data_IF_716079385016
#
_entry.id   IF_716079385016
#
_cell.length_a   1.000
_cell.length_b   1.000
_cell.length_c   1.000
_cell.angle_alpha   90.00
_cell.angle_beta   90.00
_cell.angle_gamma   90.00
#
_symmetry.space_group_name_H-M   'P 1'
#
loop_
_entity.id
_entity.type
_entity.pdbx_description
1 polymer ?
#
# COMPACT_ATOMS: atom_id res chain seq x y z
N UNK A 1 -11.86 -3.01 -10.69
CA UNK A 1 -11.61 -2.85 -11.68
C UNK A 1 -10.86 -1.93 -12.42
N UNK A 2 -11.66 -0.97 -12.42
CA UNK A 2 -11.34 0.34 -13.62
C UNK A 2 -9.99 0.67 -13.17
N UNK A 3 -9.01 0.48 -11.84
CA UNK A 3 -7.76 0.64 -11.18
C UNK A 3 -6.97 -0.32 -11.62
N UNK A 4 -6.94 -1.12 -12.04
CA UNK A 4 -6.64 -2.63 -12.88
C UNK A 4 -6.33 -2.34 -14.46
N UNK A 5 -7.43 -2.07 -15.04
CA UNK A 5 -7.95 -1.21 -16.59
C UNK A 5 -6.34 -0.42 -16.76
N UNK A 6 -6.86 0.85 -16.12
CA UNK A 6 -6.41 1.76 -16.01
C UNK A 6 -4.37 1.67 -16.01
N UNK A 7 -4.26 0.90 -15.13
CA UNK A 7 -2.63 0.58 -14.88
C UNK A 7 -2.11 -0.27 -15.99
N UNK A 8 -3.17 -1.40 -16.93
CA UNK A 8 -2.50 -2.45 -17.30
C UNK A 8 -2.43 -1.73 -18.94
N UNK A 9 -3.14 -0.64 -19.00
CA UNK A 9 -2.96 0.48 -20.04
C UNK A 9 -1.69 1.07 -20.17
N UNK A 10 -1.77 1.76 -19.25
CA UNK A 10 -0.18 2.53 -18.82
C UNK A 10 0.71 1.51 -18.98
N UNK A 11 0.91 0.70 -18.27
CA UNK A 11 2.35 -0.23 -18.31
C UNK A 11 2.37 -0.64 -20.24
N UNK A 12 1.41 -1.03 -21.05
CA UNK A 12 1.52 -2.05 -22.33
C UNK A 12 2.08 -0.22 -22.52
N UNK A 13 1.71 1.12 -22.72
CA UNK A 13 2.14 2.26 -23.43
C UNK A 13 2.79 3.17 -22.96
N UNK A 14 3.98 2.38 -22.18
CA UNK A 14 4.95 3.25 -21.45
C UNK A 14 4.53 4.70 -20.65
N UNK A 15 3.29 4.47 -20.58
CA UNK A 15 2.75 5.60 -20.03
C UNK A 15 2.61 5.84 -18.42
N UNK A 16 3.70 6.94 -17.37
CA UNK A 16 3.42 6.81 -15.88
C UNK A 16 2.61 7.20 -15.34
N UNK A 17 2.13 6.52 -14.29
CA UNK A 17 1.01 6.88 -13.59
C UNK A 17 1.21 7.51 -12.47
N UNK A 18 0.52 8.70 -12.00
CA UNK A 18 0.29 9.52 -10.81
C UNK A 18 -0.67 8.45 -9.95
N UNK A 19 -0.30 7.91 -8.96
CA UNK A 19 -1.06 7.32 -7.59
C UNK A 19 -1.43 8.46 -6.65
N UNK A 20 -2.85 9.19 -6.94
CA UNK A 20 -3.42 10.23 -5.86
C UNK A 20 -4.02 9.65 -4.52
N UNK A 21 -4.11 7.67 -4.73
CA UNK A 21 -4.97 7.05 -3.58
C UNK A 21 -3.54 6.29 -3.18
N UNK A 22 -4.15 5.94 -1.83
CA UNK A 22 -2.99 5.27 -0.80
C UNK A 22 -3.02 3.69 -1.44
N UNK A 23 -1.75 3.41 -2.15
CA UNK A 23 -1.65 1.69 -2.68
C UNK A 23 -1.28 1.08 -1.68
N UNK A 24 -1.44 0.40 -0.95
CA UNK A 24 -0.19 -0.51 0.16
C UNK A 24 0.06 -1.93 -0.69
N UNK A 25 -0.45 -1.94 -1.75
CA UNK A 25 -0.15 -3.35 -2.52
C UNK A 25 1.53 -2.84 -3.20
N UNK A 26 2.37 -3.67 -2.69
CA UNK A 26 3.83 -3.73 -3.21
C UNK A 26 4.61 -3.97 -4.23
N UNK A 27 3.33 -4.44 -5.00
CA UNK A 27 4.28 -5.59 -6.56
C UNK A 27 3.07 -4.88 -7.35
N UNK A 28 4.31 -3.78 -8.06
CA UNK A 28 4.06 -3.75 -9.50
C UNK A 28 5.12 -3.66 -10.41
N UNK A 29 5.46 -3.90 -11.24
CA UNK A 29 6.70 -3.75 -12.29
C UNK A 29 6.39 -2.89 -13.57
N UNK A 30 5.41 -1.32 -12.57
CA UNK A 30 5.00 -0.02 -13.51
C UNK A 30 5.77 0.88 -13.05
N UNK A 31 6.10 1.86 -13.87
CA UNK A 31 6.42 3.00 -13.95
C UNK A 31 5.31 4.34 -13.11
N UNK A 32 5.40 4.32 -11.98
CA UNK A 32 4.16 4.96 -11.17
C UNK A 32 4.90 5.54 -10.15
N UNK A 33 4.33 6.93 -10.20
CA UNK A 33 4.57 8.51 -8.79
C UNK A 33 3.73 7.81 -7.61
N UNK A 34 3.92 7.55 -6.52
CA UNK A 34 2.99 7.85 -5.38
C UNK A 34 3.56 8.69 -4.93
N UNK A 35 2.05 9.67 -5.02
CA UNK A 35 2.06 10.45 -3.89
C UNK A 35 2.33 10.84 -2.69
N UNK A 36 1.92 9.69 -2.00
CA UNK A 36 1.86 9.44 -0.47
C UNK A 36 2.93 8.49 0.22
N UNK A 37 3.37 8.54 1.12
CA UNK A 37 4.25 8.38 2.07
C UNK A 37 4.35 6.74 1.86
N UNK A 38 5.68 6.14 1.28
CA UNK A 38 5.38 4.23 2.04
C UNK A 38 5.16 4.49 3.25
N UNK A 39 4.46 3.25 3.20
CA UNK A 39 3.92 2.65 4.58
C UNK A 39 4.75 2.52 6.18
N UNK A 40 6.22 1.98 5.55
CA UNK A 40 7.44 1.98 6.41
C UNK A 40 7.53 3.54 7.59
N UNK A 41 8.12 4.51 6.02
CA UNK A 41 7.91 5.34 6.65
C UNK A 41 6.73 6.29 7.44
N UNK A 42 5.34 6.39 6.67
CA UNK A 42 4.59 6.61 7.38
C UNK A 42 4.15 6.01 9.22
N UNK A 43 4.47 4.49 8.81
CA UNK A 43 4.47 4.03 10.26
C UNK A 43 5.39 4.82 11.37
N UNK A 44 6.13 4.87 10.98
CA UNK A 44 7.75 4.99 11.62
C UNK A 44 7.31 6.68 12.33
N UNK A 45 6.99 7.90 11.04
CA UNK A 45 6.62 9.08 11.53
C UNK A 45 5.48 9.25 12.53
N UNK A 46 4.32 8.60 12.42
CA UNK A 46 3.31 8.12 13.34
C UNK A 46 3.73 7.44 14.70
N UNK A 47 4.65 6.67 14.66
CA UNK A 47 4.94 5.91 15.81
C UNK A 47 5.94 7.32 16.75
N UNK A 48 6.65 7.87 15.58
CA UNK A 48 7.71 9.09 16.68
C UNK A 48 6.43 10.25 17.10
N UNK A 49 5.50 10.27 16.33
CA UNK A 49 4.64 11.00 16.50
C UNK A 49 3.84 11.00 18.03
N UNK A 50 3.63 10.07 18.24
CA UNK A 50 2.53 9.61 19.15
C UNK A 50 3.66 8.94 20.33
N UNK A 51 4.77 8.45 20.21
CA UNK A 51 5.63 8.24 21.50
C UNK A 51 6.09 9.93 22.07
N UNK A 52 6.45 10.20 21.32
CA UNK A 52 7.61 11.14 21.54
C UNK A 52 6.73 13.25 21.70
N UNK A 53 5.77 13.29 21.23
CA UNK A 53 5.29 14.18 20.49
C UNK A 53 3.83 14.42 21.37
N UNK A 54 3.15 12.99 21.70
CA UNK A 54 1.72 13.19 22.42
C UNK A 54 2.22 12.38 23.77
N UNK A 55 3.20 12.03 23.58
CA UNK A 55 3.58 10.92 24.64
C UNK A 55 2.97 9.85 25.29
N UNK A 56 2.24 9.32 24.08
CA UNK A 56 1.69 7.75 24.69
C UNK A 56 2.40 6.70 25.00
N UNK A 57 2.18 6.24 26.08
CA UNK A 57 3.18 5.07 26.53
C UNK A 57 3.02 3.81 26.39
N UNK A 58 1.49 3.54 25.98
CA UNK A 58 0.69 2.41 25.58
C UNK A 58 0.08 2.34 24.61
N UNK A 59 0.11 1.74 23.68
CA UNK A 59 -0.69 1.46 22.36
C UNK A 59 -0.86 0.10 21.68
N UNK A 60 -1.81 0.17 20.92
CA UNK A 60 -2.58 -1.14 20.64
C UNK A 60 -2.83 -0.97 19.41
N UNK A 61 -2.24 -1.74 18.28
CA UNK A 61 -2.02 -1.72 16.43
C UNK A 61 -3.25 -2.82 16.46
N UNK A 62 -4.42 -2.30 16.23
CA UNK A 62 -5.70 -2.94 15.23
C UNK A 62 -4.98 -3.25 13.91
N UNK A 63 -4.78 -4.63 13.44
CA UNK A 63 -4.72 -4.99 11.87
C UNK A 63 -6.05 -5.77 11.52
N UNK A 64 -6.34 -4.75 10.51
CA UNK A 64 -7.31 -5.87 9.86
C UNK A 64 -6.68 -6.37 8.62
N UNK A 65 -7.19 -7.97 8.97
CA UNK A 65 -6.85 -8.79 7.98
C UNK A 65 -7.84 -8.95 6.72
N UNK A 66 -7.23 -8.10 5.47
CA UNK A 66 -7.73 -8.33 4.43
C UNK A 66 -7.65 -9.78 4.19
N UNK A 67 -8.36 -10.29 4.01
CA UNK A 67 -8.24 -11.86 3.29
C UNK A 67 -8.13 -11.79 2.23
N UNK A 68 -6.76 -12.60 1.72
CA UNK A 68 -6.43 -12.87 0.57
C UNK A 68 -7.47 -13.93 0.26
N UNK A 69 -8.24 -13.27 -1.69
CA UNK A 69 -9.14 -14.47 -1.43
C UNK A 69 -8.86 -16.08 -1.97
N UNK A 70 -9.50 -16.92 -1.71
CA UNK A 70 -9.02 -18.07 -1.63
C UNK A 70 -8.55 -18.66 -3.10
N UNK A 71 -8.69 -18.12 -4.20
CA UNK A 71 -7.61 -18.38 -5.43
C UNK A 71 -6.98 -18.43 -5.24
N UNK A 72 -5.78 -18.43 -4.25
CA UNK A 72 -4.69 -18.44 -4.50
C UNK A 72 -3.83 -19.63 -3.67
N UNK A 73 -4.35 -20.49 -3.03
CA UNK A 73 -4.49 -21.50 -2.50
C UNK A 73 -4.85 -22.79 -2.95
N UNK A 74 -5.18 -23.37 -4.23
CA UNK A 74 -5.43 -24.21 -5.05
C UNK A 74 -4.19 -24.58 -6.02
N UNK A 75 -3.15 -23.68 -6.17
CA UNK A 75 -1.91 -24.42 -6.86
C UNK A 75 -0.80 -24.39 -6.00
N UNK A 76 -0.44 -24.77 -5.10
CA UNK A 76 0.80 -25.16 -4.17
C UNK A 76 0.07 -26.02 -3.01
N UNK A 77 -0.80 -26.91 -3.17
CA UNK A 77 -0.91 -28.26 -2.49
C UNK A 77 -1.59 -29.48 -3.63
#
# INVERSE_FOLDING_TARGET
MLRQSVAMVSTQFGIPLIETHWNTERSNPRISINVHPDHDAFGQALFEYLSDYEKWRRMVIVLENYEITPAYFKENC
#
